data_IF_449911420074
#
_entry.id   IF_449911420074
#
_cell.length_a   1.000
_cell.length_b   1.000
_cell.length_c   1.000
_cell.angle_alpha   90.00
_cell.angle_beta   90.00
_cell.angle_gamma   90.00
#
_symmetry.space_group_name_H-M   'P 1'
#
loop_
_entity.id
_entity.type
_entity.pdbx_description
1 polymer ?
#
# COMPACT_ATOMS: atom_id res chain seq x y z
N UNK A 1 13.59 5.15 -13.36
CA UNK A 1 13.84 5.95 -12.37
C UNK A 1 13.46 7.35 -12.17
N UNK A 2 11.92 7.60 -11.64
CA UNK A 2 11.24 8.42 -11.21
C UNK A 2 11.59 8.31 -9.70
N UNK A 3 12.35 9.07 -9.46
CA UNK A 3 12.72 9.46 -7.92
C UNK A 3 11.71 10.61 -7.43
N UNK A 4 10.79 10.05 -6.92
CA UNK A 4 10.16 11.84 -6.29
C UNK A 4 11.27 12.02 -5.28
N UNK A 5 11.48 13.62 -5.31
CA UNK A 5 12.49 14.08 -5.00
C UNK A 5 11.65 15.32 -4.17
N UNK A 6 10.96 15.10 -3.10
CA UNK A 6 10.23 15.86 -2.32
C UNK A 6 11.16 17.43 -1.69
N UNK A 7 11.26 18.45 -2.12
CA UNK A 7 12.07 19.32 -1.63
C UNK A 7 10.86 20.17 -0.21
N UNK A 8 11.44 19.82 1.12
CA UNK A 8 10.76 19.92 2.36
C UNK A 8 10.79 21.67 2.28
N UNK A 9 10.43 22.59 2.38
CA UNK A 9 10.18 24.15 2.93
C UNK A 9 9.83 24.03 4.37
N UNK A 10 11.18 24.01 5.24
CA UNK A 10 11.19 24.06 7.05
C UNK A 10 10.47 25.44 7.04
N UNK A 11 9.48 25.89 7.54
CA UNK A 11 9.07 26.79 8.49
C UNK A 11 8.95 26.78 9.69
N UNK A 12 9.90 26.60 10.89
CA UNK A 12 9.25 26.35 12.60
C UNK A 12 8.53 27.92 12.44
N UNK A 13 7.73 27.57 13.08
CA UNK A 13 7.22 28.33 15.13
C UNK A 13 6.59 27.40 15.52
N UNK A 14 6.41 27.73 16.81
CA UNK A 14 6.35 26.94 18.29
C UNK A 14 4.90 27.50 18.82
N UNK A 15 4.49 26.44 19.38
CA UNK A 15 4.16 26.76 21.07
C UNK A 15 3.00 25.80 21.18
N UNK A 16 3.19 25.20 22.39
CA UNK A 16 3.15 24.36 23.80
C UNK A 16 1.92 25.08 24.51
N UNK A 17 0.76 24.92 25.15
CA UNK A 17 0.57 23.95 26.28
C UNK A 17 -0.39 23.43 26.63
N UNK A 18 -0.58 22.25 27.50
CA UNK A 18 -0.74 22.22 28.71
C UNK A 18 -1.46 20.58 28.89
N UNK A 19 -0.82 19.41 30.21
CA UNK A 19 -1.32 18.78 30.78
C UNK A 19 -2.72 18.50 31.46
N UNK A 20 -3.66 17.67 31.39
CA UNK A 20 -4.10 17.16 32.47
C UNK A 20 -4.45 16.32 32.98
N UNK A 21 -4.07 15.00 33.60
CA UNK A 21 -4.63 13.57 34.47
C UNK A 21 -5.59 13.63 34.53
N UNK A 22 -6.16 12.33 34.29
CA UNK A 22 -7.41 11.46 34.70
C UNK A 22 -7.13 10.06 34.77
N UNK A 23 -6.36 9.69 35.91
CA UNK A 23 -6.98 8.47 36.83
C UNK A 23 -7.13 7.10 35.97
N UNK A 24 -6.29 6.08 36.53
CA UNK A 24 -6.66 4.51 36.03
C UNK A 24 -7.89 3.58 36.44
N UNK A 25 -7.85 2.78 35.31
CA UNK A 25 -8.09 1.24 36.04
C UNK A 25 -7.74 0.16 35.56
N UNK A 26 -7.51 -1.06 36.55
CA UNK A 26 -6.63 -2.08 36.13
C UNK A 26 -7.18 -2.97 34.98
N UNK A 27 -6.28 -3.85 33.90
CA UNK A 27 -5.81 -4.70 33.97
C UNK A 27 -5.79 -5.84 33.80
N UNK A 28 -5.49 -6.78 33.02
CA UNK A 28 -5.93 -8.45 32.84
C UNK A 28 -5.58 -8.65 31.50
N UNK A 29 -4.45 -9.65 30.78
CA UNK A 29 -3.20 -9.72 30.84
C UNK A 29 -2.73 -10.01 29.78
N UNK A 30 -1.57 -9.14 29.34
CA UNK A 30 -0.57 -9.51 28.37
C UNK A 30 0.75 -9.96 28.77
N UNK A 31 1.03 -11.14 28.22
CA UNK A 31 2.78 -11.89 28.47
C UNK A 31 3.59 -10.74 27.80
N UNK A 32 4.30 -10.00 28.94
CA UNK A 32 5.53 -9.81 28.11
C UNK A 32 6.85 -9.98 28.50
N UNK A 33 7.28 -10.45 27.25
CA UNK A 33 8.74 -10.82 27.33
C UNK A 33 9.70 -10.24 26.90
N UNK A 34 10.41 -9.37 27.38
CA UNK A 34 11.29 -8.17 27.14
C UNK A 34 12.40 -8.80 26.73
N UNK A 35 13.13 -7.92 25.84
CA UNK A 35 14.37 -7.46 25.44
C UNK A 35 15.45 -9.09 25.30
N UNK A 36 16.20 -8.85 24.10
CA UNK A 36 17.61 -8.65 23.45
C UNK A 36 17.71 -7.45 22.92
N UNK A 37 17.96 -6.41 22.81
CA UNK A 37 18.88 -5.45 21.56
C UNK A 37 20.11 -6.36 21.06
N UNK A 38 19.62 -6.84 20.02
CA UNK A 38 20.22 -6.68 18.78
C UNK A 38 20.16 -5.49 17.86
N UNK A 39 21.73 -5.01 17.30
CA UNK A 39 21.27 -4.26 16.18
C UNK A 39 20.98 -4.63 14.93
N UNK A 40 19.94 -5.68 14.66
CA UNK A 40 19.03 -6.08 13.58
C UNK A 40 18.54 -5.35 12.88
N UNK A 41 18.14 -4.88 11.90
CA UNK A 41 16.97 -4.36 11.09
C UNK A 41 15.87 -4.91 11.38
N UNK A 42 15.14 -4.64 12.15
CA UNK A 42 13.68 -4.71 12.25
C UNK A 42 12.82 -5.66 11.73
N UNK A 43 13.26 -7.11 11.54
CA UNK A 43 12.75 -7.66 10.69
C UNK A 43 10.71 -8.32 10.66
N UNK A 44 9.93 -7.46 9.88
CA UNK A 44 8.79 -7.41 9.98
C UNK A 44 7.92 -9.25 9.79
N UNK A 45 7.26 -9.20 11.19
CA UNK A 45 6.92 -10.64 11.44
C UNK A 45 5.52 -10.59 10.85
N UNK A 46 5.02 -10.97 9.36
CA UNK A 46 3.57 -11.66 9.22
C UNK A 46 3.31 -12.88 9.42
N UNK A 47 2.17 -12.89 10.61
CA UNK A 47 1.27 -13.73 11.05
C UNK A 47 -0.21 -14.17 10.34
N UNK A 48 -0.04 -15.50 9.61
CA UNK A 48 -1.41 -16.24 9.18
C UNK A 48 -1.61 -17.38 10.44
N UNK A 49 -2.45 -17.95 10.19
CA UNK A 49 -3.03 -19.40 10.91
C UNK A 49 -1.97 -20.44 10.59
N UNK A 50 -1.70 -20.57 9.49
CA UNK A 50 -1.18 -22.04 8.64
C UNK A 50 0.49 -21.44 8.20
N UNK A 51 0.19 -20.22 7.61
CA UNK A 51 1.69 -19.87 6.96
C UNK A 51 2.58 -18.55 8.29
N UNK A 52 4.14 -18.14 8.31
CA UNK A 52 4.36 -16.93 8.96
C UNK A 52 5.49 -16.55 7.84
N UNK A 53 5.88 -15.15 7.62
CA UNK A 53 6.40 -14.65 6.84
C UNK A 53 6.80 -13.72 7.42
N UNK A 54 8.56 -13.89 7.61
CA UNK A 54 9.38 -12.74 7.67
C UNK A 54 9.58 -11.78 6.48
N UNK A 55 9.69 -10.28 6.73
CA UNK A 55 10.01 -9.80 5.48
C UNK A 55 10.65 -8.24 6.18
N UNK A 56 11.88 -8.07 5.29
CA UNK A 56 13.03 -7.22 5.85
C UNK A 56 11.89 -5.78 5.61
N UNK A 57 12.10 -4.71 6.96
CA UNK A 57 12.17 -3.63 6.91
C UNK A 57 13.04 -2.74 7.17
N UNK A 58 13.90 -2.29 5.81
CA UNK A 58 14.92 -1.91 5.46
C UNK A 58 14.47 0.03 4.94
N UNK A 59 13.38 0.11 5.52
CA UNK A 59 12.74 1.68 5.64
C UNK A 59 12.16 2.08 6.50
N UNK A 60 13.71 2.62 7.05
CA UNK A 60 13.37 3.60 8.56
C UNK A 60 13.26 5.05 8.19
N UNK A 61 12.68 5.70 7.42
CA UNK A 61 11.93 6.63 6.93
C UNK A 61 11.17 7.52 8.16
N UNK A 62 10.24 6.11 8.38
CA UNK A 62 9.32 7.14 9.89
C UNK A 62 9.36 6.17 11.25
N UNK A 63 10.55 5.51 11.74
CA UNK A 63 10.35 5.00 13.09
C UNK A 63 10.27 6.27 14.13
N UNK A 64 10.46 7.48 13.59
CA UNK A 64 10.74 8.48 14.91
C UNK A 64 9.11 8.58 15.17
N UNK A 65 7.80 8.67 14.20
CA UNK A 65 6.60 9.28 14.31
C UNK A 65 5.54 7.93 14.69
N UNK A 66 5.87 7.15 14.73
CA UNK A 66 5.25 6.12 15.63
C UNK A 66 5.52 5.61 16.92
N UNK A 67 4.58 5.27 17.88
CA UNK A 67 4.10 4.82 18.92
C UNK A 67 5.13 3.10 18.60
N UNK A 68 5.58 2.52 19.57
CA UNK A 68 5.90 1.20 19.16
C UNK A 68 4.57 0.36 19.21
N UNK A 69 3.16 0.37 19.01
CA UNK A 69 2.39 0.00 19.22
C UNK A 69 1.03 0.30 17.70
N UNK A 70 1.88 0.88 17.17
CA UNK A 70 1.22 0.93 15.69
C UNK A 70 1.62 0.23 14.95
N UNK A 71 0.47 -1.26 14.40
CA UNK A 71 0.76 -1.85 13.57
C UNK A 71 0.68 -1.18 12.33
N UNK A 72 2.17 -1.66 11.47
CA UNK A 72 2.32 -1.01 9.78
C UNK A 72 1.60 -1.96 8.69
N UNK A 73 0.72 -2.89 9.53
CA UNK A 73 -0.06 -3.68 8.59
C UNK A 73 -1.31 -4.16 9.34
N UNK A 74 -2.36 -4.69 8.56
CA UNK A 74 -3.65 -5.13 9.10
C UNK A 74 -3.36 -6.79 8.43
N UNK A 75 -3.92 -8.00 9.49
CA UNK A 75 -3.84 -9.65 8.94
C UNK A 75 -5.70 -9.42 8.50
N UNK A 76 -6.01 -10.17 7.80
CA UNK A 76 -7.35 -11.19 7.97
C UNK A 76 -6.44 -12.28 7.41
N UNK A 77 -7.92 -13.46 7.30
CA UNK A 77 -6.96 -15.01 7.13
C UNK A 77 -6.44 -15.20 6.38
N UNK A 78 -6.04 -14.60 4.99
CA UNK A 78 -5.49 -14.94 3.98
C UNK A 78 -4.35 -13.67 3.61
N UNK A 79 -4.93 -12.69 4.12
CA UNK A 79 -4.17 -11.26 3.35
C UNK A 79 -3.15 -10.35 4.10
N UNK A 80 -2.26 -9.58 4.18
CA UNK A 80 -1.85 -9.08 5.01
C UNK A 80 -1.86 -7.58 4.00
N UNK A 81 -2.19 -6.73 4.88
CA UNK A 81 -2.42 -5.44 3.86
C UNK A 81 -2.12 -4.16 4.51
N UNK A 82 -0.78 -3.34 3.43
CA UNK A 82 -0.06 -2.78 3.83
C UNK A 82 -0.55 -0.83 3.47
N UNK A 83 -0.40 0.15 4.11
CA UNK A 83 -0.80 1.18 4.06
C UNK A 83 0.76 2.06 3.48
N UNK A 84 0.87 2.22 2.22
CA UNK A 84 2.06 2.84 2.48
C UNK A 84 2.26 4.24 2.17
N UNK A 85 3.38 5.16 2.89
CA UNK A 85 3.87 6.50 3.01
C UNK A 85 4.27 6.38 1.26
N UNK A 86 4.31 8.06 1.33
CA UNK A 86 4.95 8.53 0.03
C UNK A 86 6.28 7.49 0.03
N UNK A 87 7.22 7.68 -0.92
CA UNK A 87 8.28 7.03 -0.88
C UNK A 87 8.80 5.67 -0.30
N UNK A 88 7.99 4.87 0.42
CA UNK A 88 8.05 3.25 0.48
C UNK A 88 8.40 2.83 -0.63
N UNK A 89 9.36 1.56 -0.09
CA UNK A 89 9.81 0.53 -1.52
C UNK A 89 8.80 -0.53 -0.79
N UNK A 90 8.37 -0.48 -2.10
CA UNK A 90 8.06 -2.09 -2.55
C UNK A 90 8.51 -3.50 -2.74
N UNK A 91 9.73 -3.42 -3.10
CA UNK A 91 11.31 -4.33 -3.11
C UNK A 91 11.54 -4.30 -2.16
N UNK A 92 11.27 -6.16 -1.58
CA UNK A 92 11.15 -6.08 -0.22
C UNK A 92 12.28 -8.01 -0.13
N UNK A 93 12.87 -8.20 0.94
CA UNK A 93 13.52 -9.49 1.23
C UNK A 93 12.26 -10.37 1.88
N UNK A 94 11.90 -11.45 1.87
CA UNK A 94 10.83 -12.18 2.74
C UNK A 94 11.17 -13.58 3.05
N UNK A 95 11.21 -14.29 3.88
CA UNK A 95 11.08 -15.92 4.58
C UNK A 95 10.31 -16.34 4.43
N UNK A 96 9.54 -17.69 4.11
CA UNK A 96 8.54 -18.60 5.16
C UNK A 96 9.25 -19.06 5.81
N UNK A 97 8.85 -18.82 7.06
CA UNK A 97 9.84 -19.77 8.43
C UNK A 97 9.09 -21.43 8.56
N UNK A 98 8.16 -21.64 7.60
CA UNK A 98 7.97 -23.17 7.55
C UNK A 98 8.44 -23.58 6.85
N UNK A 99 9.50 -24.56 6.85
CA UNK A 99 10.92 -24.78 6.30
C UNK A 99 10.11 -26.41 5.24
N UNK A 100 9.10 -26.54 5.26
CA UNK A 100 8.14 -27.79 5.49
C UNK A 100 7.41 -27.40 4.03
N UNK A 101 7.36 -26.25 3.74
CA UNK A 101 6.93 -25.50 2.42
C UNK A 101 8.05 -24.95 1.69
N UNK A 102 8.47 -26.14 0.40
CA UNK A 102 9.86 -26.29 -0.06
C UNK A 102 9.30 -25.70 -1.69
N UNK A 103 8.42 -25.47 -1.95
CA UNK A 103 7.94 -25.41 -3.31
C UNK A 103 7.40 -23.55 -2.92
N UNK A 104 7.88 -22.65 -3.51
CA UNK A 104 7.37 -21.54 -3.80
C UNK A 104 6.94 -21.05 -4.90
N UNK A 105 5.74 -20.32 -5.22
CA UNK A 105 5.61 -19.12 -6.11
C UNK A 105 5.17 -17.94 -6.02
N UNK A 106 5.61 -17.07 -6.91
CA UNK A 106 5.07 -15.65 -6.59
C UNK A 106 4.54 -15.36 -8.02
N UNK A 107 3.19 -14.15 -7.26
CA UNK A 107 2.83 -13.92 -8.93
C UNK A 107 2.24 -12.64 -8.32
N UNK A 108 2.11 -11.30 -8.97
CA UNK A 108 2.06 -9.91 -8.93
C UNK A 108 0.40 -9.84 -9.20
N UNK A 109 0.04 -8.82 -9.02
CA UNK A 109 -1.18 -7.96 -10.00
C UNK A 109 -1.16 -6.29 -9.19
N UNK A 110 -1.66 -5.98 -10.14
CA UNK A 110 -2.19 -4.27 -10.00
C UNK A 110 -3.36 -3.56 -10.12
N UNK A 111 -3.82 -2.91 -9.16
CA UNK A 111 -5.14 -2.10 -9.81
C UNK A 111 -5.06 -0.67 -10.25
N UNK A 112 -5.35 -0.26 -11.01
CA UNK A 112 -5.68 1.07 -11.41
C UNK A 112 -7.02 1.71 -11.04
N UNK A 113 -7.00 2.75 -10.64
CA UNK A 113 -8.37 3.67 -10.80
C UNK A 113 -7.85 4.86 -11.35
N UNK A 114 -9.25 5.35 -12.12
CA UNK A 114 -9.05 7.22 -12.77
C UNK A 114 -9.34 7.78 -11.56
N UNK A 115 -8.53 9.01 -11.84
CA UNK A 115 -8.36 10.41 -10.82
C UNK A 115 -8.37 11.17 -11.99
N UNK A 116 -8.80 12.37 -11.50
CA UNK A 116 -8.74 13.85 -12.35
C UNK A 116 -7.78 14.96 -11.40
N UNK A 117 -6.96 15.58 -11.76
CA UNK A 117 -6.60 16.94 -11.57
C UNK A 117 -6.89 18.03 -11.89
N UNK A 118 -6.74 19.18 -10.69
CA UNK A 118 -7.59 20.59 -10.76
C UNK A 118 -6.08 21.38 -11.12
N UNK A 119 -6.06 22.22 -11.44
CA UNK A 119 -5.47 23.54 -11.82
C UNK A 119 -6.03 24.73 -10.61
N UNK A 120 -6.52 24.37 -9.27
CA UNK A 120 -7.03 24.83 -7.95
C UNK A 120 -5.24 24.49 -7.33
N UNK A 121 -5.03 26.26 -6.87
CA UNK A 121 -4.64 25.32 -6.03
C UNK A 121 -4.54 25.00 -4.45
N UNK A 122 -4.62 23.69 -4.17
CA UNK A 122 -5.06 22.66 -3.04
C UNK A 122 -3.82 22.41 -2.92
N UNK A 123 -3.88 21.85 -1.44
CA UNK A 123 -3.03 20.94 -0.84
C UNK A 123 -3.12 19.80 -1.27
N UNK A 124 -3.96 18.73 -2.18
CA UNK A 124 -3.96 17.93 -2.82
C UNK A 124 -4.76 18.29 -4.02
N UNK A 125 -4.22 18.51 -5.60
CA UNK A 125 -4.89 19.43 -6.57
C UNK A 125 -4.99 17.57 -7.29
N UNK A 126 -5.32 16.77 -6.93
CA UNK A 126 -5.52 15.55 -6.82
C UNK A 126 -6.94 14.86 -6.51
N UNK A 127 -8.00 14.36 -7.29
CA UNK A 127 -9.00 13.40 -6.78
C UNK A 127 -9.32 11.81 -7.26
N UNK A 128 -8.63 11.06 -6.80
CA UNK A 128 -8.99 9.72 -6.83
C UNK A 128 -10.78 9.32 -6.96
N UNK A 129 -11.19 8.85 -8.41
CA UNK A 129 -12.29 8.10 -8.26
C UNK A 129 -12.38 7.02 -7.62
N UNK A 130 -12.62 6.92 -6.53
CA UNK A 130 -12.91 5.54 -5.82
C UNK A 130 -14.52 4.52 -5.97
N UNK A 131 -14.33 3.59 -5.97
CA UNK A 131 -15.90 2.79 -6.20
C UNK A 131 -16.04 3.30 -7.66
N UNK A 132 -15.49 2.82 -8.59
CA UNK A 132 -15.77 3.45 -10.11
C UNK A 132 -15.20 2.61 -11.01
N UNK A 133 -15.26 2.97 -11.94
CA UNK A 133 -14.13 2.13 -13.62
C UNK A 133 -12.81 1.69 -12.74
N UNK A 134 -12.57 0.44 -12.82
CA UNK A 134 -11.15 0.35 -12.01
C UNK A 134 -10.28 -0.87 -13.57
N UNK A 135 -9.19 -0.74 -13.83
CA UNK A 135 -8.65 -2.13 -13.93
C UNK A 135 -7.48 -3.16 -13.06
N UNK A 136 -7.98 -3.78 -13.27
CA UNK A 136 -6.98 -5.14 -12.49
C UNK A 136 -5.80 -5.65 -13.59
N UNK A 137 -5.04 -5.28 -13.17
CA UNK A 137 -3.86 -6.49 -14.33
C UNK A 137 -4.19 -8.03 -14.31
N UNK A 138 -3.58 -8.69 -15.56
CA UNK A 138 -3.66 -10.35 -15.34
C UNK A 138 -2.38 -10.77 -14.25
N UNK A 139 -2.16 -11.99 -13.41
CA UNK A 139 -1.83 -12.27 -12.71
C UNK A 139 -0.20 -12.55 -13.36
N UNK A 140 0.58 -11.88 -13.03
CA UNK A 140 2.33 -12.00 -13.98
C UNK A 140 3.16 -12.99 -12.90
N UNK A 141 3.33 -13.97 -13.36
CA UNK A 141 4.60 -15.14 -12.39
C UNK A 141 5.56 -14.58 -12.38
N UNK A 142 6.35 -14.68 -11.30
CA UNK A 142 7.78 -14.10 -10.79
C UNK A 142 8.28 -15.37 -10.96
N UNK A 143 9.75 -14.99 -11.79
CA UNK A 143 10.96 -16.08 -11.14
C UNK A 143 11.81 -16.29 -9.96
N UNK A 144 11.24 -16.94 -9.02
CA UNK A 144 11.80 -17.10 -7.40
C UNK A 144 13.10 -17.71 -7.19
N UNK A 145 14.17 -17.10 -6.00
CA UNK A 145 14.91 -18.18 -5.62
C UNK A 145 15.23 -18.17 -4.33
N UNK A 146 14.47 -19.62 -3.90
CA UNK A 146 13.88 -19.58 -2.35
C UNK A 146 14.92 -19.85 -1.70
N UNK A 147 16.43 -19.59 -1.75
CA UNK A 147 17.36 -19.10 -1.11
C UNK A 147 17.78 -17.38 -0.33
N UNK A 148 16.66 -16.69 -1.75
CA UNK A 148 16.64 -15.01 -2.09
C UNK A 148 15.32 -14.83 -2.67
N UNK A 149 14.06 -14.88 -1.06
CA UNK A 149 13.21 -14.34 -1.60
C UNK A 149 12.97 -13.11 -1.75
N UNK A 150 12.26 -12.52 -2.74
CA UNK A 150 12.20 -10.87 -2.89
C UNK A 150 10.84 -10.82 -3.75
N UNK A 151 10.10 -9.84 -2.80
CA UNK A 151 9.05 -9.25 -3.48
C UNK A 151 9.56 -7.87 -4.77
N UNK A 152 9.44 -8.54 -5.87
CA UNK A 152 10.27 -8.04 -7.28
C UNK A 152 9.06 -6.56 -7.46
N UNK A 153 9.28 -5.40 -7.95
CA UNK A 153 8.86 -4.46 -8.41
C UNK A 153 7.64 -4.38 -9.59
N UNK A 154 6.16 -3.95 -9.52
CA UNK A 154 5.63 -4.64 -10.69
C UNK A 154 5.62 -3.78 -11.58
N UNK A 155 5.91 -4.03 -13.03
CA UNK A 155 5.88 -3.18 -13.76
C UNK A 155 4.26 -2.62 -14.41
N UNK A 156 3.85 -1.39 -13.79
CA UNK A 156 2.77 -1.14 -13.73
C UNK A 156 2.02 -0.07 -14.98
N UNK A 157 2.83 0.41 -15.79
CA UNK A 157 2.98 1.30 -16.80
C UNK A 157 2.36 0.86 -17.93
N UNK A 158 0.84 1.24 -17.71
CA UNK A 158 -0.16 0.71 -18.97
C UNK A 158 -0.77 2.39 -19.61
N UNK A 159 -0.67 2.31 -20.75
CA UNK A 159 -1.47 3.52 -21.26
C UNK A 159 -3.21 3.25 -21.11
N UNK A 160 -3.81 3.87 -20.48
CA UNK A 160 -5.07 4.10 -20.30
C UNK A 160 -6.00 2.78 -20.49
N UNK A 161 -5.45 1.98 -19.36
CA UNK A 161 -6.49 0.72 -19.17
C UNK A 161 -7.83 0.74 -18.79
N UNK A 162 -8.58 1.93 -18.94
CA UNK A 162 -10.14 1.95 -18.50
C UNK A 162 -10.83 2.99 -19.74
N UNK A 163 -11.49 2.43 -20.33
CA UNK A 163 -12.78 3.52 -20.91
C UNK A 163 -13.59 3.68 -20.62
N UNK A 164 -14.15 4.89 -20.69
CA UNK A 164 -15.00 5.56 -20.32
C UNK A 164 -15.58 6.90 -21.53
N UNK A 165 -16.92 7.61 -21.31
CA UNK A 165 -17.50 8.93 -21.79
C UNK A 165 -17.02 9.47 -21.57
N UNK A 166 -17.10 11.03 -21.70
CA UNK A 166 -17.01 12.04 -20.89
C UNK A 166 -18.27 12.43 -20.40
N UNK A 167 -19.13 11.90 -20.40
CA UNK A 167 -20.78 12.10 -19.73
C UNK A 167 -20.37 11.19 -18.03
N UNK A 168 -19.84 9.90 -18.63
CA UNK A 168 -19.44 8.76 -17.42
C UNK A 168 -18.68 9.54 -16.34
N UNK A 169 -17.58 10.00 -16.89
CA UNK A 169 -16.34 10.73 -16.20
C UNK A 169 -17.03 11.77 -15.52
N UNK A 170 -17.98 12.90 -15.74
CA UNK A 170 -18.40 14.07 -15.01
C UNK A 170 -19.66 13.53 -14.00
N UNK A 171 -20.63 12.62 -14.37
CA UNK A 171 -21.31 11.74 -13.11
C UNK A 171 -20.60 11.44 -12.53
N UNK A 172 -19.03 10.32 -12.64
CA UNK A 172 -18.47 10.20 -11.72
C UNK A 172 -17.89 11.05 -10.69
N UNK A 173 -17.25 12.04 -11.13
CA UNK A 173 -16.55 13.41 -10.33
C UNK A 173 -17.41 13.93 -9.79
N UNK A 174 -19.00 14.66 -10.46
CA UNK A 174 -19.56 14.49 -9.54
C UNK A 174 -20.35 13.99 -8.21
N UNK A 175 -20.26 12.86 -8.44
CA UNK A 175 -20.28 12.25 -7.00
C UNK A 175 -19.35 11.70 -5.99
N UNK A 176 -18.12 11.55 -6.78
CA UNK A 176 -17.39 10.85 -5.88
C UNK A 176 -15.84 12.41 -5.66
N UNK A 177 -15.88 13.21 -6.18
CA UNK A 177 -15.07 14.36 -5.66
C UNK A 177 -15.65 15.65 -5.74
N UNK A 178 -17.15 15.79 -6.05
CA UNK A 178 -17.76 16.63 -5.67
C UNK A 178 -18.45 17.60 -6.86
N UNK A 179 -19.05 18.56 -6.47
CA UNK A 179 -19.92 19.94 -7.27
C UNK A 179 -18.61 20.83 -7.63
N UNK A 180 -18.00 21.22 -6.62
CA UNK A 180 -16.44 22.02 -7.17
C UNK A 180 -15.84 21.56 -8.78
N UNK A 181 -15.05 20.42 -8.13
CA UNK A 181 -14.67 19.49 -9.06
C UNK A 181 -15.12 19.11 -11.03
N UNK A 182 -16.78 18.93 -10.53
CA UNK A 182 -17.72 18.85 -11.85
C UNK A 182 -17.45 20.02 -12.43
N UNK A 183 -17.54 21.29 -11.53
CA UNK A 183 -17.96 22.16 -12.20
C UNK A 183 -16.93 23.39 -13.10
N UNK A 184 -16.00 23.02 -12.86
CA UNK A 184 -14.34 22.49 -13.40
C UNK A 184 -14.64 21.78 -14.98
N UNK A 185 -14.93 21.05 -15.33
CA UNK A 185 -15.27 19.83 -16.40
C UNK A 185 -16.74 19.80 -17.11
N UNK A 186 -17.67 20.37 -16.36
CA UNK A 186 -18.87 20.39 -16.88
C UNK A 186 -19.21 20.72 -18.17
N UNK A 187 -18.63 22.20 -18.46
CA UNK A 187 -18.68 22.46 -20.20
C UNK A 187 -17.74 21.93 -21.24
N UNK A 188 -16.22 20.82 -20.77
CA UNK A 188 -15.87 20.32 -21.70
C UNK A 188 -16.17 19.37 -22.39
N UNK A 189 -16.03 18.93 -23.51
CA UNK A 189 -16.97 18.33 -24.84
C UNK A 189 -16.28 17.26 -25.02
N UNK A 190 -14.31 16.84 -24.85
CA UNK A 190 -13.73 16.06 -24.98
C UNK A 190 -12.99 15.47 -24.45
N UNK A 191 -12.69 14.24 -24.44
CA UNK A 191 -11.74 13.40 -22.53
C UNK A 191 -10.55 14.07 -22.62
N UNK A 192 -10.25 14.44 -23.99
CA UNK A 192 -8.39 14.66 -23.91
C UNK A 192 -7.98 16.00 -23.46
N UNK A 193 -8.85 16.57 -22.88
CA UNK A 193 -9.01 18.11 -22.65
C UNK A 193 -9.26 17.89 -21.13
N UNK A 194 -9.91 16.65 -20.53
CA UNK A 194 -9.49 16.76 -18.76
C UNK A 194 -8.32 16.14 -18.16
N UNK A 195 -7.71 16.98 -17.24
CA UNK A 195 -6.38 16.26 -16.93
C UNK A 195 -6.96 14.67 -16.19
N UNK A 196 -7.14 14.02 -16.41
CA UNK A 196 -6.87 12.94 -16.28
C UNK A 196 -5.87 12.01 -15.92
N UNK A 197 -6.07 10.98 -14.59
CA UNK A 197 -4.74 10.58 -14.36
C UNK A 197 -5.15 9.10 -14.52
N UNK A 198 -4.60 7.98 -14.80
CA UNK A 198 -4.36 6.54 -14.27
C UNK A 198 -3.65 6.60 -13.02
N UNK A 199 -4.20 5.95 -12.00
CA UNK A 199 -3.09 5.99 -10.26
C UNK A 199 -3.70 3.99 -10.25
N UNK A 200 -2.42 3.71 -10.20
CA UNK A 200 -2.05 2.16 -9.51
C UNK A 200 -2.51 2.99 -8.03
N UNK A 201 -3.81 1.96 -7.52
CA UNK A 201 -4.16 2.01 -6.54
C UNK A 201 -3.33 0.83 -4.93
N UNK A 202 -3.09 -0.19 -5.70
CA UNK A 202 -2.76 -1.11 -5.39
C UNK A 202 -1.82 -2.31 -6.03
N UNK A 203 -0.89 -2.86 -5.42
CA UNK A 203 0.15 -4.16 -5.88
C UNK A 203 -0.28 -4.90 -4.99
N UNK A 204 -0.69 -6.02 -5.39
CA UNK A 204 -0.97 -7.33 -4.81
C UNK A 204 -0.33 -8.62 -4.94
N UNK A 205 0.68 -9.08 -4.62
CA UNK A 205 1.64 -10.09 -4.41
C UNK A 205 0.57 -11.72 -3.79
N UNK A 206 0.93 -11.91 -4.35
CA UNK A 206 0.50 -13.89 -4.52
C UNK A 206 1.37 -14.51 -4.00
N UNK A 207 1.80 -15.41 -3.07
CA UNK A 207 2.47 -16.36 -2.65
C UNK A 207 1.68 -17.48 -2.44
N UNK A 208 1.96 -18.60 -3.18
CA UNK A 208 1.76 -20.25 -3.14
C UNK A 208 3.00 -20.95 -2.66
N UNK A 209 3.01 -21.35 -1.63
CA UNK A 209 3.64 -22.18 -0.55
C UNK A 209 2.73 -23.47 -0.74
N UNK A 210 3.74 -24.63 -1.14
CA UNK A 210 3.76 -25.82 -1.57
C UNK A 210 4.47 -26.90 -0.54
N UNK A 211 3.84 -28.31 0.33
CA UNK A 211 4.98 -28.86 0.60
C UNK A 211 5.04 -29.89 0.21
N UNK A 212 6.17 -30.30 -0.50
CA UNK A 212 6.06 -31.40 -1.74
C UNK A 212 6.14 -32.82 -1.37
N UNK A 213 5.88 -33.34 -0.15
CA UNK A 213 5.92 -34.46 0.65
C UNK A 213 4.73 -34.93 0.73
N UNK A 214 4.02 -33.72 1.03
CA UNK A 214 2.35 -33.75 1.36
C UNK A 214 1.49 -33.46 0.65
N UNK A 215 1.49 -33.06 -0.31
CA UNK A 215 1.45 -31.88 -1.43
C UNK A 215 0.04 -30.72 -0.67
N UNK A 216 0.44 -30.75 0.27
CA UNK A 216 -0.48 -29.59 0.99
C UNK A 216 0.16 -27.73 0.46
N UNK A 217 -0.78 -27.42 0.05
CA UNK A 217 -0.46 -26.06 -0.62
C UNK A 217 -1.27 -24.71 0.44
N UNK A 218 -0.73 -23.65 0.35
CA UNK A 218 -1.29 -22.94 1.49
C UNK A 218 -0.92 -21.06 0.39
N UNK A 219 -1.91 -20.30 0.35
CA UNK A 219 -2.07 -19.46 -0.66
C UNK A 219 -2.10 -17.89 0.52
N UNK A 220 -1.14 -17.18 0.13
CA UNK A 220 -1.60 -16.05 1.15
C UNK A 220 -1.20 -14.57 0.00
N UNK A 221 -1.84 -13.30 0.62
CA UNK A 221 -1.71 -12.16 -0.47
C UNK A 221 -1.23 -11.52 0.25
N UNK A 222 -0.08 -10.58 0.44
CA UNK A 222 0.64 -8.68 0.35
C UNK A 222 -0.11 -8.27 -0.65
N UNK A 223 -0.90 -7.09 0.01
CA UNK A 223 -1.30 -5.85 -0.72
C UNK A 223 -0.79 -4.42 -0.30
N UNK A 224 -0.64 -3.62 -0.69
CA UNK A 224 0.05 -2.81 -0.56
C UNK A 224 -0.77 -1.41 -1.70
N UNK A 225 -1.75 -0.79 -0.58
CA UNK A 225 -2.32 0.25 -0.63
C UNK A 225 -1.15 1.65 -0.94
N UNK A 226 -1.28 2.08 -2.23
CA UNK A 226 -0.40 3.26 -3.09
C UNK A 226 -0.77 4.52 -1.88
N UNK A 227 -0.03 5.62 -2.07
CA UNK A 227 -0.70 6.55 -1.62
C UNK A 227 -0.96 7.97 -2.48
N UNK A 228 -1.98 7.89 -2.34
CA UNK A 228 -2.64 9.23 -3.18
C UNK A 228 -2.16 10.86 -3.33
N UNK A 229 -1.61 11.27 -2.16
CA UNK A 229 -0.50 12.70 -1.71
C UNK A 229 1.20 12.31 -1.66
N UNK A 230 1.97 13.32 -2.10
CA UNK A 230 3.32 13.16 -1.67
C UNK A 230 3.26 14.16 -0.27
#
# INVERSE_FOLDING_TARGET
>A
MLLFSCQENKKELSEKPNKKEIVSKKKEDLVSAGEKVNDAIADLTIKFSDLTISMSDDDTSWKDEYEETDNIYETRKDTAIFYLDPGYSLERSFKIEQEEFDEIELYGQFEINVGIDTERELDVPFCLIEDWKSYTSEWTKFKVNKNDLQLPMIDDRIDRPIDFTIDELKTAVGKHCGSEWLDEIKNIKSLDKIKTSFFTTRYIYKIRAKNSKTNAIVEKFIVFYAPTSC
#
